data_IF_693696650042
#
_entry.id   IF_693696650042
#
_cell.length_a   1.000
_cell.length_b   1.000
_cell.length_c   1.000
_cell.angle_alpha   90.00
_cell.angle_beta   90.00
_cell.angle_gamma   90.00
#
_symmetry.space_group_name_H-M   'P 1'
#
loop_
_entity.id
_entity.type
_entity.pdbx_description
1 polymer ?
#
# COMPACT_ATOMS: atom_id res chain seq x y z
N UNK A 1 -11.47 9.20 7.72
CA UNK A 1 -10.86 8.84 8.00
C UNK A 1 -10.01 9.44 6.73
N UNK A 2 -8.57 9.49 7.29
CA UNK A 2 -7.76 9.28 5.58
C UNK A 2 -7.18 8.19 5.74
N UNK A 3 -6.92 7.87 4.59
CA UNK A 3 -6.56 6.59 3.94
C UNK A 3 -4.83 7.01 3.56
N UNK A 4 -4.33 5.72 3.69
CA UNK A 4 -2.16 6.10 2.75
C UNK A 4 -2.52 4.68 2.36
N UNK A 5 -2.01 5.07 0.71
CA UNK A 5 -2.18 3.75 -0.10
C UNK A 5 -0.27 3.41 -0.35
N UNK A 6 -0.33 1.85 0.26
CA UNK A 6 1.12 1.07 0.57
C UNK A 6 1.07 -0.13 -0.53
N UNK A 7 2.60 0.46 -1.16
CA UNK A 7 2.62 -0.58 -2.31
C UNK A 7 3.60 -1.80 -1.35
N UNK A 8 3.67 -3.09 -1.63
CA UNK A 8 4.27 -3.95 -1.04
C UNK A 8 4.91 -4.59 -2.23
N UNK A 9 6.27 -4.56 -2.24
CA UNK A 9 7.47 -4.27 -3.23
C UNK A 9 8.42 -5.57 -2.57
N UNK A 10 8.59 -6.67 -3.70
CA UNK A 10 9.53 -7.70 -3.04
C UNK A 10 10.58 -7.19 -4.00
N UNK A 11 11.48 -6.55 -3.42
CA UNK A 11 12.58 -7.02 -3.75
C UNK A 11 13.29 -7.90 -3.47
N UNK A 12 13.48 -8.69 -4.83
CA UNK A 12 14.24 -9.91 -5.67
C UNK A 12 15.92 -9.51 -5.30
N UNK A 13 16.26 -9.43 -3.99
CA UNK A 13 17.96 -9.08 -4.23
C UNK A 13 18.27 -10.14 -5.04
N UNK A 14 18.79 -10.61 -6.33
CA UNK A 14 19.18 -11.41 -7.03
C UNK A 14 20.39 -11.58 -5.89
N UNK A 15 20.71 -11.89 -5.58
CA UNK A 15 22.17 -12.67 -4.82
C UNK A 15 23.22 -13.23 -5.94
N UNK A 16 22.98 -13.76 -7.02
CA UNK A 16 23.22 -14.45 -8.13
C UNK A 16 23.93 -13.92 -9.28
N UNK A 17 23.73 -12.40 -9.54
CA UNK A 17 24.28 -11.63 -10.62
C UNK A 17 24.70 -10.11 -10.76
N UNK A 18 25.87 -9.84 -9.90
CA UNK A 18 26.20 -8.39 -10.29
C UNK A 18 25.27 -7.07 -9.99
N UNK A 19 26.23 -6.43 -10.24
CA UNK A 19 24.88 -4.76 -10.06
C UNK A 19 23.73 -4.68 -11.23
N UNK A 20 23.19 -5.38 -11.30
CA UNK A 20 21.96 -5.05 -11.85
C UNK A 20 21.05 -4.60 -11.07
N UNK A 21 20.10 -3.44 -11.23
CA UNK A 21 19.24 -2.34 -10.46
C UNK A 21 18.37 -3.63 -10.20
N UNK A 22 17.87 -4.55 -8.87
CA UNK A 22 17.14 -4.87 -8.53
C UNK A 22 15.59 -3.60 -8.79
N UNK A 23 14.85 -4.09 -9.93
CA UNK A 23 13.41 -3.75 -10.34
C UNK A 23 12.38 -3.94 -9.05
N UNK A 24 12.27 -2.86 -8.30
CA UNK A 24 11.07 -3.55 -7.06
C UNK A 24 9.91 -3.68 -8.09
N UNK A 25 9.67 -4.89 -8.01
CA UNK A 25 8.21 -5.42 -8.12
C UNK A 25 7.06 -5.12 -7.26
N UNK A 26 5.63 -4.27 -7.67
CA UNK A 26 4.74 -4.17 -7.12
C UNK A 26 4.22 -5.96 -7.26
N UNK A 27 3.60 -6.49 -5.76
CA UNK A 27 3.00 -7.62 -5.24
C UNK A 27 1.58 -7.74 -5.32
N UNK A 28 1.75 -6.55 -4.35
CA UNK A 28 -0.09 -5.84 -3.59
C UNK A 28 0.06 -4.52 -3.16
N UNK A 29 -1.23 -3.76 -3.42
CA UNK A 29 -1.79 -2.54 -3.02
C UNK A 29 -2.26 -2.78 -1.22
N UNK A 30 -1.85 -1.91 -0.42
CA UNK A 30 -2.75 -2.09 0.66
C UNK A 30 -3.13 -0.57 1.43
N UNK A 31 -4.04 -0.45 2.00
CA UNK A 31 -4.73 0.64 2.49
C UNK A 31 -3.85 0.44 3.69
N UNK A 32 -3.43 2.07 4.64
CA UNK A 32 -3.46 1.89 6.26
C UNK A 32 -4.19 3.20 6.46
N UNK A 33 -4.10 3.17 7.96
CA UNK A 33 -4.49 4.60 8.34
C UNK A 33 -4.02 5.65 8.34
N UNK A 34 -4.07 7.01 8.10
CA UNK A 34 -3.06 8.13 8.42
C UNK A 34 -2.57 7.80 10.28
N UNK A 35 -1.45 7.54 10.67
CA UNK A 35 -0.92 7.88 12.13
C UNK A 35 -1.70 9.02 12.87
N UNK A 36 -1.43 8.76 14.33
CA UNK A 36 -2.28 9.58 15.29
C UNK A 36 -1.97 11.03 15.23
N UNK A 37 -0.42 11.52 14.89
CA UNK A 37 0.27 12.48 14.69
C UNK A 37 -0.33 13.78 13.55
N UNK A 38 -1.31 12.70 12.95
CA UNK A 38 -1.25 13.47 11.13
C UNK A 38 -0.11 14.01 10.42
N UNK A 39 0.99 13.08 10.82
CA UNK A 39 1.86 12.89 10.22
C UNK A 39 1.49 12.32 8.98
N UNK A 40 2.12 12.72 7.47
CA UNK A 40 1.68 11.80 6.38
C UNK A 40 2.10 10.39 6.64
N UNK A 41 2.54 10.01 7.66
CA UNK A 41 3.13 8.62 7.77
C UNK A 41 1.32 7.31 7.66
N UNK A 42 2.07 6.22 6.95
CA UNK A 42 1.33 5.40 7.61
C UNK A 42 0.94 4.72 9.35
N UNK A 43 -0.07 4.73 9.82
CA UNK A 43 0.18 3.90 11.10
C UNK A 43 1.05 2.53 10.65
N UNK A 44 1.14 1.83 12.12
CA UNK A 44 2.11 0.21 12.06
C UNK A 44 1.52 -0.51 11.03
N UNK A 45 0.05 -0.72 11.05
CA UNK A 45 -0.56 -1.84 10.30
C UNK A 45 -1.33 -1.09 9.18
N UNK A 46 -1.54 -2.24 8.57
CA UNK A 46 -2.80 -1.84 7.28
C UNK A 46 -3.80 -2.33 7.66
N UNK A 47 -5.55 -1.76 7.57
CA UNK A 47 -6.24 -2.21 7.50
C UNK A 47 -6.64 -3.80 7.90
N UNK A 48 -6.19 -4.45 7.02
CA UNK A 48 -5.63 -6.18 6.53
C UNK A 48 -5.12 -6.65 7.53
N UNK A 49 -4.57 -5.70 8.26
CA UNK A 49 -3.58 -6.42 9.50
C UNK A 49 -2.30 -6.51 9.51
N UNK A 50 -1.39 -6.25 8.13
CA UNK A 50 -0.18 -5.93 7.78
C UNK A 50 0.99 -5.30 8.25
N UNK A 51 1.84 -5.24 8.44
CA UNK A 51 2.62 -4.59 9.08
C UNK A 51 3.54 -3.30 8.06
N UNK A 52 3.45 -2.33 8.51
CA UNK A 52 3.53 -1.26 7.05
C UNK A 52 5.17 -0.72 6.83
N UNK A 53 6.04 -1.69 7.62
CA UNK A 53 7.52 -1.45 7.63
C UNK A 53 8.12 -1.27 6.82
N UNK A 54 7.86 -2.32 5.69
CA UNK A 54 8.73 -2.90 4.64
C UNK A 54 7.55 -3.09 2.98
N UNK A 55 6.59 -1.90 3.29
CA UNK A 55 5.71 -1.37 2.40
C UNK A 55 6.17 0.21 2.00
N UNK A 56 6.51 0.35 0.64
CA UNK A 56 6.56 1.64 0.30
C UNK A 56 5.37 2.34 0.24
N UNK A 57 5.19 3.88 0.61
CA UNK A 57 3.84 4.67 0.50
C UNK A 57 4.01 5.28 -0.84
N UNK A 58 2.61 5.30 -1.38
CA UNK A 58 2.54 6.21 -2.46
C UNK A 58 1.79 7.13 -2.03
N UNK A 59 2.15 8.37 -3.09
CA UNK A 59 1.66 9.89 -3.22
C UNK A 59 0.29 9.74 -4.01
N UNK A 60 -0.39 8.43 -3.74
CA UNK A 60 -1.56 8.58 -3.98
C UNK A 60 -2.69 8.69 -2.82
N UNK A 61 -3.77 9.56 -3.51
CA UNK A 61 -4.75 10.25 -2.91
C UNK A 61 -6.08 9.91 -2.99
N UNK A 62 -6.77 8.72 -2.64
CA UNK A 62 -7.97 8.59 -3.10
C UNK A 62 -9.40 9.79 -3.39
N UNK A 63 -9.80 9.46 -4.37
CA UNK A 63 -10.81 10.44 -5.37
C UNK A 63 -11.92 10.70 -4.36
N UNK A 64 -12.15 10.14 -3.43
CA UNK A 64 -13.16 10.52 -2.33
C UNK A 64 -13.64 9.63 -1.83
N UNK A 65 -15.23 9.62 -0.70
CA UNK A 65 -15.36 8.84 -0.23
C UNK A 65 -16.78 8.44 -0.83
N UNK A 66 -16.11 7.03 -0.81
CA UNK A 66 -17.33 5.93 -1.84
C UNK A 66 -17.11 5.68 -2.93
N UNK A 67 -15.70 6.24 -3.37
CA UNK A 67 -15.34 6.09 -4.55
C UNK A 67 -13.94 4.91 -4.35
N UNK A 68 -13.79 3.89 -5.05
CA UNK A 68 -12.07 3.20 -5.20
C UNK A 68 -11.44 3.99 -4.69
N UNK A 69 -10.53 3.32 -3.02
CA UNK A 69 -9.49 3.87 -3.11
C UNK A 69 -7.82 3.60 -3.55
N UNK A 70 -8.55 3.05 -5.02
CA UNK A 70 -7.33 2.99 -5.55
C UNK A 70 -7.49 3.62 -7.18
N UNK A 71 -6.45 4.04 -7.79
CA UNK A 71 -6.59 4.27 -8.85
C UNK A 71 -6.78 3.09 -9.67
N UNK A 72 -7.38 3.53 -11.32
CA UNK A 72 -7.64 2.02 -12.21
C UNK A 72 -6.65 1.47 -12.30
N UNK A 73 -5.16 2.74 -12.29
CA UNK A 73 -4.34 1.37 -12.89
C UNK A 73 -3.71 0.48 -12.10
N UNK A 74 -3.98 0.73 -10.51
CA UNK A 74 -3.59 -0.39 -9.17
C UNK A 74 -4.37 -1.43 -9.03
N UNK A 75 -5.58 -1.23 -9.67
CA UNK A 75 -6.48 -2.38 -9.09
C UNK A 75 -6.61 -3.85 -9.22
N UNK A 76 -5.11 -4.02 -10.52
CA UNK A 76 -5.01 -5.87 -10.38
C UNK A 76 -3.96 -5.79 -9.05
N UNK A 77 -3.66 -4.78 -8.08
CA UNK A 77 -2.82 -5.17 -6.81
C UNK A 77 -3.07 -5.11 -6.06
N UNK A 78 -4.55 -4.99 -6.20
CA UNK A 78 -5.92 -4.00 -4.82
C UNK A 78 -5.66 -5.70 -3.85
N UNK A 79 -5.30 -5.31 -2.61
CA UNK A 79 -5.96 -6.54 -1.57
C UNK A 79 -7.32 -6.08 -1.19
N UNK A 80 -7.63 -7.19 -1.72
CA UNK A 80 -8.93 -7.70 -1.20
C UNK A 80 -9.30 -7.71 0.23
N UNK A 81 -8.55 -7.86 1.32
CA UNK A 81 -8.25 -7.91 2.91
C UNK A 81 -8.33 -6.17 2.83
N UNK A 82 -8.02 -5.47 2.21
CA UNK A 82 -8.17 -4.02 2.48
C UNK A 82 -9.11 -3.39 2.16
N UNK A 83 -9.94 -3.74 1.03
CA UNK A 83 -11.12 -2.97 -0.07
C UNK A 83 -11.99 -3.68 1.05
N UNK A 84 -11.95 -5.05 1.55
CA UNK A 84 -12.95 -5.61 2.37
C UNK A 84 -13.47 -4.36 3.79
N UNK A 85 -12.61 -4.67 4.34
CA UNK A 85 -12.34 -3.61 5.46
C UNK A 85 -12.92 -2.01 5.52
N UNK A 86 -12.35 -1.39 3.72
CA UNK A 86 -12.71 -0.06 3.68
C UNK A 86 -14.27 -0.33 3.20
N UNK A 87 -14.85 -1.38 2.73
CA UNK A 87 -16.46 -1.36 2.50
C UNK A 87 -16.95 -1.87 3.63
N UNK A 88 -16.94 -2.47 4.89
CA UNK A 88 -17.41 -2.17 6.23
C UNK A 88 -17.21 -1.06 6.87
N UNK A 89 -17.97 -0.01 6.96
CA UNK A 89 -17.50 0.93 8.10
C UNK A 89 -18.14 0.77 9.76
#
# INVERSE_FOLDING_TARGET
>A
MAILVLRETTGTVSDDLGPGDAVPETVKVHAAPTGPDASEDPDDRTFCGMPTLDMERLDCQPPGPGAPWLPPDMRPWECTGCADALRTP
#
